data_IF_394556592140
#
_entry.id   IF_394556592140
#
_cell.length_a   1.000
_cell.length_b   1.000
_cell.length_c   1.000
_cell.angle_alpha   90.00
_cell.angle_beta   90.00
_cell.angle_gamma   90.00
#
_symmetry.space_group_name_H-M   'P 1'
#
loop_
_entity.id
_entity.type
_entity.pdbx_description
1 polymer ?
#
# COMPACT_ATOMS: atom_id res chain seq x y z
N UNK A 1 -4.79 20.76 -5.29
CA UNK A 1 -5.70 20.80 -3.95
C UNK A 1 -6.58 19.65 -3.82
N UNK A 2 -6.76 19.06 -3.20
CA UNK A 2 -8.03 18.07 -3.13
C UNK A 2 -8.93 18.81 -1.83
N UNK A 3 -10.09 18.39 -2.12
CA UNK A 3 -11.25 18.99 -1.77
C UNK A 3 -10.60 20.48 -0.66
N UNK A 4 -10.07 21.48 -1.13
CA UNK A 4 -9.59 22.62 -1.04
C UNK A 4 -7.97 22.60 -0.17
N UNK A 5 -7.69 21.41 0.29
CA UNK A 5 -6.98 21.48 1.60
C UNK A 5 -5.48 21.56 0.31
N UNK A 6 -4.59 22.02 1.08
CA UNK A 6 -3.32 21.30 0.19
C UNK A 6 -2.65 20.23 0.64
N UNK A 7 -2.97 19.76 2.01
CA UNK A 7 -2.04 18.30 2.60
C UNK A 7 -3.08 17.51 2.72
N UNK A 8 -3.43 16.51 2.21
CA UNK A 8 -4.17 15.50 2.42
C UNK A 8 -3.33 13.73 2.38
N UNK A 9 -3.94 13.23 3.56
CA UNK A 9 -3.37 11.99 4.00
C UNK A 9 -4.63 10.82 3.67
N UNK A 10 -3.58 9.79 3.11
CA UNK A 10 -4.49 8.53 3.42
C UNK A 10 -4.18 7.50 4.40
N UNK A 11 -5.27 7.04 4.88
CA UNK A 11 -5.10 6.17 5.85
C UNK A 11 -5.53 4.72 5.59
N UNK A 12 -5.21 3.75 7.03
CA UNK A 12 -6.02 2.51 6.57
C UNK A 12 -6.85 2.53 7.91
N UNK A 13 -8.15 2.46 8.27
CA UNK A 13 -9.08 2.13 9.41
C UNK A 13 -10.09 1.28 9.09
N UNK A 14 -9.84 0.37 10.92
CA UNK A 14 -9.95 -0.70 10.75
C UNK A 14 -12.01 -0.42 11.57
N UNK A 15 -12.62 -1.37 11.49
CA UNK A 15 -13.96 -1.27 12.39
C UNK A 15 -15.61 -1.71 11.44
N UNK A 16 -16.42 -1.35 11.45
CA UNK A 16 -17.46 -1.40 10.88
C UNK A 16 -18.16 -0.22 9.59
N UNK A 17 -18.58 -0.65 8.53
CA UNK A 17 -18.94 0.08 7.63
C UNK A 17 -20.32 1.03 7.98
N UNK A 18 -20.34 2.44 8.11
CA UNK A 18 -21.51 3.15 8.62
C UNK A 18 -22.88 2.37 7.99
N UNK A 19 -22.72 1.99 6.68
CA UNK A 19 -23.81 2.41 6.14
C UNK A 19 -24.35 0.51 6.02
N UNK A 20 -23.10 -0.37 5.97
CA UNK A 20 -23.09 -1.40 4.97
C UNK A 20 -23.56 -2.49 6.80
N UNK A 21 -22.61 -2.31 7.30
CA UNK A 21 -22.60 -2.86 8.66
C UNK A 21 -21.04 -3.68 9.00
N UNK A 22 -20.48 -4.27 7.16
CA UNK A 22 -19.60 -4.64 7.21
C UNK A 22 -18.58 -4.48 7.62
N UNK A 23 -17.63 -5.23 8.29
CA UNK A 23 -16.19 -5.47 9.48
C UNK A 23 -15.18 -5.31 8.00
N UNK A 24 -14.23 -4.37 8.54
CA UNK A 24 -13.04 -4.70 7.46
C UNK A 24 -12.08 -3.39 7.72
N UNK A 25 -10.71 -3.43 6.94
CA UNK A 25 -10.21 -2.09 6.68
C UNK A 25 -10.50 -1.49 5.84
N UNK A 26 -10.22 -0.77 5.42
CA UNK A 26 -10.82 0.54 4.36
C UNK A 26 -9.80 2.22 4.26
N UNK A 27 -9.61 2.25 3.12
CA UNK A 27 -8.74 3.76 2.84
C UNK A 27 -9.85 4.85 3.43
N UNK A 28 -8.94 5.71 4.11
CA UNK A 28 -10.06 7.05 3.89
C UNK A 28 -9.00 8.29 3.52
N UNK A 29 -9.33 9.23 3.84
CA UNK A 29 -8.51 10.32 3.68
C UNK A 29 -8.49 11.91 5.04
N UNK A 30 -7.26 12.16 5.71
CA UNK A 30 -7.57 13.31 6.17
C UNK A 30 -7.09 14.67 5.63
N UNK A 31 -7.37 15.88 6.09
CA UNK A 31 -7.03 16.67 5.16
C UNK A 31 -6.53 17.69 6.64
N UNK A 32 -5.65 18.68 5.55
CA UNK A 32 -4.84 19.68 6.80
C UNK A 32 -4.39 20.98 5.82
N UNK A 33 -3.95 22.20 6.60
CA UNK A 33 -3.59 23.03 5.86
C UNK A 33 -2.48 23.28 6.15
N UNK A 34 -1.60 22.99 7.60
CA UNK A 34 -0.20 23.28 7.99
C UNK A 34 0.45 21.50 8.46
N UNK A 35 -0.04 20.76 7.99
CA UNK A 35 0.56 19.48 8.58
C UNK A 35 0.38 18.88 9.92
N UNK A 36 0.01 20.22 10.66
CA UNK A 36 -0.46 19.96 12.60
C UNK A 36 -1.63 19.30 12.42
N UNK A 37 -2.70 19.97 12.28
CA UNK A 37 -4.40 19.62 12.71
C UNK A 37 -4.85 19.04 11.16
N UNK A 38 -5.19 17.74 11.55
CA UNK A 38 -5.74 16.79 10.83
C UNK A 38 -7.84 16.74 11.03
N UNK A 39 -8.47 17.19 9.59
CA UNK A 39 -9.63 16.73 9.66
C UNK A 39 -10.02 15.63 9.18
N UNK A 40 -10.45 14.77 9.88
CA UNK A 40 -11.09 13.57 8.73
C UNK A 40 -12.10 14.21 7.73
N UNK A 41 -12.09 13.20 6.64
CA UNK A 41 -13.16 13.80 5.13
C UNK A 41 -14.33 13.26 5.32
N UNK A 42 -15.30 13.79 5.34
CA UNK A 42 -16.74 13.69 5.67
C UNK A 42 -17.20 12.20 5.03
N UNK A 43 -16.72 11.95 3.78
CA UNK A 43 -17.73 10.94 2.73
C UNK A 43 -16.16 9.69 3.02
N UNK A 44 -15.75 9.43 4.21
CA UNK A 44 -14.71 8.18 4.48
C UNK A 44 -15.78 7.17 4.74
N UNK A 45 -15.38 5.63 3.94
CA UNK A 45 -14.13 5.53 3.10
C UNK A 45 -14.53 6.08 1.89
N UNK A 46 -13.00 6.20 1.54
CA UNK A 46 -12.92 6.38 -0.23
C UNK A 46 -12.56 5.32 -0.90
N UNK A 47 -12.64 4.51 -0.32
CA UNK A 47 -11.97 3.36 -0.94
C UNK A 47 -12.06 1.61 -0.25
N UNK A 48 -12.72 0.66 -0.60
CA UNK A 48 -12.95 -0.36 -0.01
C UNK A 48 -13.29 -1.43 -0.94
N UNK A 49 -12.33 -2.86 -0.35
CA UNK A 49 -13.17 -3.95 -0.94
C UNK A 49 -14.51 -4.37 0.01
N UNK A 50 -15.95 -4.39 -0.27
CA UNK A 50 -17.03 -4.74 0.34
C UNK A 50 -17.48 -5.79 0.56
N UNK A 51 -16.32 -6.90 0.80
CA UNK A 51 -16.76 -8.22 1.46
C UNK A 51 -16.39 -8.30 2.90
N UNK A 52 -17.50 -8.78 3.76
CA UNK A 52 -17.26 -8.95 5.29
C UNK A 52 -15.75 -9.73 5.59
N UNK A 53 -14.77 -9.21 6.36
CA UNK A 53 -13.56 -9.58 6.90
C UNK A 53 -12.41 -8.87 6.24
N UNK A 54 -12.56 -8.02 4.89
CA UNK A 54 -11.39 -7.86 3.67
C UNK A 54 -10.85 -6.45 4.54
N UNK A 55 -9.34 -6.85 4.07
CA UNK A 55 -8.60 -5.63 4.36
C UNK A 55 -8.30 -5.00 2.73
N UNK A 56 -8.13 -3.60 2.79
CA UNK A 56 -8.04 -3.05 2.07
C UNK A 56 -7.38 -1.40 2.16
N UNK A 57 -6.05 -1.82 2.25
CA UNK A 57 -5.01 -0.77 2.69
C UNK A 57 -3.92 -0.35 1.52
N UNK A 58 -2.82 0.62 2.89
CA UNK A 58 -1.29 1.15 2.62
C UNK A 58 -1.39 1.59 0.69
N UNK A 59 -2.74 2.10 1.06
CA UNK A 59 -2.35 3.25 -0.34
C UNK A 59 -1.31 4.12 -1.01
N UNK A 60 -0.63 3.51 -1.99
CA UNK A 60 0.51 4.63 -2.30
C UNK A 60 0.20 5.30 -3.75
N UNK A 61 -0.31 6.54 -3.51
CA UNK A 61 -0.32 6.93 -4.95
C UNK A 61 0.37 7.79 -5.46
N UNK A 62 0.47 7.59 -6.48
CA UNK A 62 0.96 8.40 -7.96
C UNK A 62 0.55 9.06 -8.80
N UNK A 63 0.97 10.04 -9.43
CA UNK A 63 0.45 10.51 -10.85
C UNK A 63 0.87 9.90 -11.98
N UNK A 64 0.14 9.15 -12.94
CA UNK A 64 0.23 9.05 -14.21
C UNK A 64 -0.06 9.56 -15.32
N UNK A 65 0.23 10.55 -15.91
CA UNK A 65 -0.56 11.12 -16.83
C UNK A 65 -1.09 12.21 -16.62
N UNK A 66 -1.98 11.82 -16.94
CA UNK A 66 -3.29 12.15 -16.02
C UNK A 66 -4.74 11.85 -15.29
N UNK A 67 -4.01 11.05 -14.77
CA UNK A 67 -4.89 10.03 -14.16
C UNK A 67 -3.89 9.68 -12.74
N UNK A 68 -4.64 9.90 -11.29
CA UNK A 68 -4.15 9.19 -10.51
C UNK A 68 -3.67 7.99 -10.16
N UNK A 69 -3.13 7.13 -9.75
CA UNK A 69 -2.68 5.30 -9.95
C UNK A 69 -2.68 5.57 -8.16
N UNK A 70 -3.60 4.53 -7.58
CA UNK A 70 -3.04 4.30 -6.20
C UNK A 70 -3.06 2.76 -6.06
N UNK A 71 -1.96 2.57 -5.92
CA UNK A 71 -0.93 0.96 -5.40
C UNK A 71 -1.26 0.55 -4.04
N UNK A 72 -2.44 -0.33 -3.98
CA UNK A 72 -2.56 -0.84 -2.63
C UNK A 72 -2.72 -2.59 -2.44
N UNK A 73 -2.94 -3.04 -1.27
CA UNK A 73 -2.83 -4.39 -1.20
C UNK A 73 -4.00 -4.57 -0.71
N UNK A 74 -4.96 -6.11 -0.49
CA UNK A 74 -6.23 -6.21 -0.27
C UNK A 74 -5.81 -7.95 0.17
N UNK A 75 -6.40 -8.26 1.33
CA UNK A 75 -6.34 -9.65 2.11
C UNK A 75 -7.72 -9.74 2.49
N UNK A 76 -7.83 -11.38 2.65
CA UNK A 76 -8.87 -12.05 2.37
C UNK A 76 -10.74 -11.83 1.53
N UNK A 77 -9.88 -11.09 0.75
CA UNK A 77 -11.18 -11.36 -0.27
C UNK A 77 -11.34 -12.50 -0.91
N UNK A 78 -12.88 -12.73 -0.77
CA UNK A 78 -13.32 -14.31 -1.21
C UNK A 78 -13.52 -14.66 -2.31
N UNK A 79 -13.26 -13.59 -3.31
CA UNK A 79 -13.27 -14.02 -4.55
C UNK A 79 -11.67 -14.11 -5.11
N UNK A 80 -10.58 -14.43 -4.33
CA UNK A 80 -9.18 -14.74 -4.64
C UNK A 80 -8.91 -16.03 -3.96
N UNK A 81 -8.00 -16.76 -4.55
CA UNK A 81 -7.81 -17.85 -4.15
C UNK A 81 -6.58 -17.82 -3.24
N UNK A 82 -5.72 -16.55 -3.24
CA UNK A 82 -4.61 -15.97 -2.34
C UNK A 82 -5.11 -15.18 -1.21
N UNK A 83 -4.53 -15.68 -0.23
CA UNK A 83 -4.89 -14.28 1.09
C UNK A 83 -4.65 -12.65 1.52
N UNK A 84 -3.59 -12.92 0.00
CA UNK A 84 -3.39 -11.12 0.02
C UNK A 84 -2.68 -11.26 -0.85
N UNK A 85 -2.77 -9.79 -1.74
CA UNK A 85 -2.26 -9.57 -3.01
C UNK A 85 -1.72 -7.85 -3.05
N UNK A 86 -1.41 -7.51 -3.91
CA UNK A 86 -1.41 -6.28 -4.77
C UNK A 86 -2.20 -5.83 -6.18
N UNK A 87 -2.60 -5.06 -5.89
CA UNK A 87 -2.86 -4.12 -7.32
C UNK A 87 -3.36 -3.05 -7.42
N UNK A 88 -4.25 -2.38 -8.11
CA UNK A 88 -4.69 -0.98 -8.12
C UNK A 88 -5.64 -0.11 -8.37
N UNK A 89 -6.04 0.99 -8.35
CA UNK A 89 -6.93 1.59 -8.39
C UNK A 89 -6.86 3.08 -9.23
N UNK A 90 -7.55 3.84 -10.18
CA UNK A 90 -7.63 4.65 -10.94
C UNK A 90 -8.17 5.81 -10.29
N UNK A 91 -8.15 6.80 -10.27
CA UNK A 91 -8.76 8.46 -9.89
C UNK A 91 -8.38 9.49 -10.74
N UNK A 92 -9.31 10.29 -11.09
CA UNK A 92 -9.15 11.71 -11.95
C UNK A 92 -9.01 12.85 -10.59
N UNK A 93 -9.85 12.56 -9.72
CA UNK A 93 -9.79 13.68 -8.56
C UNK A 93 -9.43 13.16 -7.07
N UNK A 94 -8.86 12.20 -6.80
CA UNK A 94 -8.15 11.34 -5.67
C UNK A 94 -9.29 11.48 -4.50
N UNK A 95 -10.23 11.43 -5.11
CA UNK A 95 -11.78 10.77 -3.82
C UNK A 95 -12.03 9.80 -4.30
N UNK A 96 -12.64 9.36 -5.58
CA UNK A 96 -13.56 8.69 -6.47
C UNK A 96 -12.70 8.01 -6.88
N UNK A 97 -12.22 6.66 -6.99
CA UNK A 97 -11.69 5.68 -7.02
C UNK A 97 -12.15 4.24 -7.72
N UNK A 98 -11.84 4.41 -9.12
CA UNK A 98 -12.47 2.82 -9.90
C UNK A 98 -11.38 2.08 -9.67
N UNK A 99 -11.71 0.98 -9.04
CA UNK A 99 -11.01 -0.61 -8.61
C UNK A 99 -10.54 -1.22 -10.11
N UNK A 100 -9.16 -1.72 -10.11
CA UNK A 100 -8.76 -2.22 -11.42
C UNK A 100 -9.12 -4.13 -11.78
N UNK A 101 -9.80 -4.52 -12.78
CA UNK A 101 -11.05 -5.94 -12.83
C UNK A 101 -10.17 -6.63 -13.53
N UNK A 102 -8.66 -6.66 -13.65
CA UNK A 102 -8.09 -7.61 -14.21
C UNK A 102 -7.23 -8.48 -13.26
N UNK A 103 -6.19 -8.71 -14.05
CA UNK A 103 -5.32 -9.73 -13.12
C UNK A 103 -4.29 -8.78 -11.81
N UNK A 104 -4.33 -9.09 -10.76
CA UNK A 104 -3.60 -8.24 -9.45
C UNK A 104 -2.15 -8.50 -9.66
N UNK A 105 -1.49 -7.26 -9.51
CA UNK A 105 0.31 -7.06 -9.91
C UNK A 105 0.81 -7.77 -9.54
N UNK A 106 0.47 -8.58 -8.08
CA UNK A 106 1.58 -8.92 -6.79
C UNK A 106 0.81 -10.12 -6.18
N UNK A 107 0.85 -11.43 -6.24
CA UNK A 107 0.04 -12.51 -6.28
C UNK A 107 1.45 -13.26 -5.60
N UNK A 108 0.91 -14.21 -4.20
CA UNK A 108 1.74 -15.28 -3.50
C UNK A 108 2.20 -16.15 -4.91
N UNK A 109 3.44 -16.36 -4.97
CA UNK A 109 4.27 -17.25 -6.18
C UNK A 109 4.96 -17.51 -5.75
N UNK A 110 6.06 -17.23 -5.16
CA UNK A 110 7.33 -17.98 -4.50
C UNK A 110 7.03 -18.62 -2.59
N UNK A 111 8.75 -19.55 -2.29
CA UNK A 111 8.31 -20.39 -1.31
C UNK A 111 8.51 -19.04 0.24
N UNK A 112 8.93 -17.90 -0.50
CA UNK A 112 9.18 -16.60 0.74
C UNK A 112 7.81 -15.41 0.79
N UNK A 113 6.89 -16.40 -0.38
CA UNK A 113 5.80 -15.14 -0.06
C UNK A 113 4.23 -15.67 -0.09
N UNK A 114 4.13 -17.11 -0.05
CA UNK A 114 3.46 -18.19 0.24
C UNK A 114 1.75 -17.90 0.43
N UNK A 115 1.91 -17.08 2.10
CA UNK A 115 1.11 -16.49 2.66
C UNK A 115 0.39 -15.43 2.48
N UNK A 116 1.45 -14.83 2.56
CA UNK A 116 1.15 -13.15 2.21
C UNK A 116 1.67 -12.25 1.16
N UNK A 117 1.47 -11.72 0.15
CA UNK A 117 2.00 -10.74 -0.89
C UNK A 117 1.40 -9.44 -0.49
N UNK A 118 1.84 -8.60 0.42
CA UNK A 118 0.71 -7.60 0.51
C UNK A 118 1.85 -6.45 1.03
N UNK A 119 1.20 -5.02 1.13
CA UNK A 119 1.63 -3.81 1.59
C UNK A 119 2.43 -3.67 0.29
N UNK A 120 2.28 -2.06 -0.38
CA UNK A 120 2.49 -1.57 -1.95
C UNK A 120 3.23 -1.07 -1.41
N UNK A 121 4.60 -0.42 -2.13
CA UNK A 121 5.29 0.83 -2.39
C UNK A 121 6.13 0.83 -3.77
N UNK A 122 5.42 1.66 -4.91
CA UNK A 122 6.18 1.99 -6.38
C UNK A 122 6.62 3.16 -6.63
N UNK A 123 8.07 2.06 -7.25
CA UNK A 123 8.64 3.62 -7.65
C UNK A 123 8.95 3.27 -9.12
N UNK A 124 9.42 4.42 -9.69
CA UNK A 124 10.14 4.79 -11.38
C UNK A 124 11.32 5.11 -10.98
N UNK A 125 12.11 4.15 -11.63
CA UNK A 125 13.65 4.48 -11.83
C UNK A 125 14.35 4.70 -13.34
N UNK A 126 14.94 5.05 -13.66
CA UNK A 126 15.50 4.97 -14.88
C UNK A 126 14.54 4.08 -16.34
N UNK A 127 13.77 4.12 -16.53
CA UNK A 127 12.56 3.41 -16.96
C UNK A 127 12.27 1.86 -16.24
N UNK A 128 12.37 1.37 -15.45
CA UNK A 128 12.61 0.57 -14.62
C UNK A 128 11.21 0.86 -13.50
N UNK A 129 9.72 0.19 -13.31
CA UNK A 129 9.59 0.06 -12.29
C UNK A 129 9.61 -0.58 -11.13
N UNK A 130 9.77 -0.75 -9.98
CA UNK A 130 10.09 -1.44 -8.35
C UNK A 130 9.04 -1.31 -8.23
N UNK A 131 8.15 -2.66 -7.59
CA UNK A 131 6.77 -2.67 -6.40
C UNK A 131 7.68 -3.70 -5.34
N UNK A 132 7.80 -3.14 -4.38
CA UNK A 132 8.28 -3.64 -3.32
C UNK A 132 7.36 -3.72 -2.49
N UNK A 133 7.12 -4.78 -1.65
CA UNK A 133 6.01 -5.37 -1.22
C UNK A 133 6.35 -6.35 0.21
N UNK A 134 5.96 -6.62 1.95
CA UNK A 134 5.84 -7.23 2.29
C UNK A 134 5.24 -9.10 1.85
N UNK A 135 6.49 -10.02 1.88
CA UNK A 135 6.33 -11.37 1.81
C UNK A 135 5.86 -11.81 2.96
N UNK A 136 5.32 -12.70 2.89
CA UNK A 136 5.26 -13.50 4.39
C UNK A 136 5.45 -15.33 3.79
N UNK A 137 6.13 -16.11 4.26
CA UNK A 137 6.23 -17.62 3.90
C UNK A 137 4.88 -18.03 5.01
N UNK A 138 4.52 -19.76 4.79
CA UNK A 138 4.16 -20.49 5.49
C UNK A 138 4.50 -20.58 7.33
N UNK A 139 5.97 -20.63 7.29
CA UNK A 139 6.46 -20.31 8.62
C UNK A 139 6.49 -19.03 9.29
N UNK A 140 5.22 -17.92 8.88
CA UNK A 140 5.24 -16.47 9.44
C UNK A 140 6.71 -16.09 9.15
N UNK A 141 7.69 -15.89 8.22
CA UNK A 141 9.17 -15.32 8.36
C UNK A 141 8.36 -14.10 7.44
N UNK A 142 9.21 -12.68 7.82
CA UNK A 142 8.48 -11.66 6.93
C UNK A 142 10.07 -10.98 6.42
N UNK A 143 9.68 -10.88 5.37
CA UNK A 143 10.67 -9.95 4.44
C UNK A 143 10.15 -8.92 3.85
N UNK A 144 10.88 -7.66 3.02
CA UNK A 144 10.72 -7.44 1.78
C UNK A 144 11.07 -7.86 0.34
N UNK A 145 9.87 -8.20 -0.44
CA UNK A 145 10.47 -8.49 -1.52
C UNK A 145 10.22 -7.57 -2.42
N UNK A 146 11.08 -8.02 -3.82
CA UNK A 146 11.04 -6.82 -4.82
C UNK A 146 9.95 -7.22 -6.30
N UNK A 147 9.38 -6.75 -7.14
CA UNK A 147 9.21 -7.41 -8.24
C UNK A 147 9.59 -5.75 -9.40
N UNK A 148 10.08 -6.19 -10.38
CA UNK A 148 10.25 -5.19 -11.36
C UNK A 148 9.95 -5.62 -13.05
N UNK A 149 9.70 -3.98 -13.78
CA UNK A 149 8.87 -4.16 -14.87
C UNK A 149 10.12 -4.58 -16.07
N UNK A 150 11.47 -5.02 -15.89
CA UNK A 150 12.29 -5.16 -16.02
C UNK A 150 13.51 -6.30 -15.63
N UNK A 151 13.70 -7.37 -16.51
CA UNK A 151 14.61 -8.38 -16.04
C UNK A 151 16.01 -7.23 -15.28
N UNK A 152 16.48 -7.71 -13.84
CA UNK A 152 17.19 -7.30 -13.19
C UNK A 152 18.37 -8.20 -12.88
N UNK A 153 19.19 -7.67 -12.95
CA UNK A 153 21.14 -8.53 -13.08
C UNK A 153 21.02 -8.25 -11.35
N UNK A 154 21.40 -9.84 -10.57
CA UNK A 154 21.88 -9.56 -9.20
C UNK A 154 22.94 -8.73 -8.76
N UNK A 155 22.46 -7.14 -8.05
CA UNK A 155 23.81 -6.73 -7.69
C UNK A 155 24.36 -7.09 -7.13
N UNK A 156 25.87 -7.00 -7.60
CA UNK A 156 27.45 -7.15 -6.66
C UNK A 156 27.19 -5.97 -5.78
N UNK A 157 26.76 -4.99 -5.37
CA UNK A 157 26.71 -4.18 -4.46
C UNK A 157 26.84 -5.06 -3.28
N UNK A 158 28.02 -5.34 -2.12
CA UNK A 158 28.28 -5.62 -1.19
C UNK A 158 28.07 -4.36 -0.07
N UNK A 159 26.95 -4.22 0.62
CA UNK A 159 27.06 -3.04 1.69
C UNK A 159 27.99 -3.50 2.82
N UNK A 160 29.22 -2.84 2.87
CA UNK A 160 29.80 -3.02 4.38
C UNK A 160 29.12 -3.36 5.43
N UNK A 161 29.36 -4.30 6.37
CA UNK A 161 28.35 -4.42 7.43
C UNK A 161 28.86 -3.21 8.51
N UNK A 162 27.88 -2.75 9.15
CA UNK A 162 28.10 -1.53 9.38
C UNK A 162 28.87 -1.81 11.20
N UNK A 163 29.92 -0.89 11.22
CA UNK A 163 30.70 -1.21 12.34
C UNK A 163 29.97 -0.73 13.68
N UNK A 164 29.14 -1.79 14.30
CA UNK A 164 28.20 -0.72 15.13
C UNK A 164 29.13 -0.84 16.54
N UNK A 165 30.22 0.73 16.59
CA UNK A 165 30.82 1.01 17.61
C UNK A 165 30.27 1.15 19.04
N UNK A 166 28.89 1.76 18.88
CA UNK A 166 28.11 2.19 20.10
C UNK A 166 26.66 1.61 19.90
N UNK A 167 26.10 0.50 20.36
CA UNK A 167 24.34 -0.32 20.78
C UNK A 167 23.30 1.38 21.42
N UNK A 168 24.36 2.14 21.36
CA UNK A 168 23.39 3.69 22.26
C UNK A 168 23.59 5.06 21.59
N UNK A 169 23.58 4.87 20.53
CA UNK A 169 22.86 6.15 19.70
C UNK A 169 21.58 6.42 19.63
N UNK A 170 21.03 6.96 20.59
CA UNK A 170 19.07 7.02 20.29
C UNK A 170 19.35 8.82 19.66
N UNK A 171 18.85 8.27 18.36
CA UNK A 171 18.67 9.67 17.97
C UNK A 171 17.95 10.31 18.44
N UNK A 172 17.74 11.10 19.02
CA UNK A 172 16.52 12.41 19.84
C UNK A 172 16.21 13.37 18.77
N UNK A 173 15.18 12.72 17.87
CA UNK A 173 14.61 13.80 17.14
C UNK A 173 14.09 15.28 17.65
N UNK A 174 14.47 16.32 17.71
CA UNK A 174 13.78 17.33 18.19
C UNK A 174 13.00 18.19 17.56
#
# INVERSE_FOLDING_TARGET
KILGAPFVMYYNAGGRHPETDLKGERVGIALSKDMKTWKRYSGNPVFAHEADGTITGDAHIQKMGDVYVMFYFSAFEPSRKYKAFNTFAASYDLVNWTDWKGADLIIPSKNYDELFAHKSYVVKHDGVVYHFYCAVNNAEQRGIAIATSKPMGRSAVRFPKPEIKNRRQIIELN
#
